data_IF_185767401367
#
_entry.id   IF_185767401367
#
_cell.length_a   1.000
_cell.length_b   1.000
_cell.length_c   1.000
_cell.angle_alpha   90.00
_cell.angle_beta   90.00
_cell.angle_gamma   90.00
#
_symmetry.space_group_name_H-M   'P 1'
#
loop_
_entity.id
_entity.type
_entity.pdbx_description
1 polymer ?
#
# COMPACT_ATOMS: atom_id res chain seq x y z
N UNK A 1 -34.51 -0.16 -25.01
CA UNK A 1 -32.68 0.36 -24.54
C UNK A 1 -32.79 0.54 -23.47
N UNK A 2 -32.46 0.06 -22.39
CA UNK A 2 -31.90 -0.29 -21.05
C UNK A 2 -30.89 0.66 -20.43
N UNK A 3 -31.30 1.57 -19.97
CA UNK A 3 -30.20 2.70 -19.57
C UNK A 3 -29.28 2.08 -18.70
N UNK A 4 -28.04 1.83 -19.02
CA UNK A 4 -27.17 1.28 -18.22
C UNK A 4 -26.61 2.73 -17.17
N UNK A 5 -27.39 2.37 -15.90
CA UNK A 5 -26.89 3.20 -14.77
C UNK A 5 -25.58 3.23 -14.77
N UNK A 6 -24.84 4.19 -15.29
CA UNK A 6 -23.36 4.44 -15.14
C UNK A 6 -22.83 4.02 -13.42
N UNK A 7 -22.29 2.78 -12.95
CA UNK A 7 -22.04 2.26 -11.82
C UNK A 7 -20.84 3.56 -11.61
N UNK A 8 -21.01 4.21 -10.97
CA UNK A 8 -20.04 5.12 -9.99
C UNK A 8 -18.93 4.74 -10.12
N UNK A 9 -17.61 5.25 -10.22
CA UNK A 9 -16.36 4.61 -10.27
C UNK A 9 -16.26 4.23 -8.48
N UNK A 10 -15.48 2.87 -8.22
CA UNK A 10 -15.28 2.74 -6.87
C UNK A 10 -13.99 3.32 -6.55
N UNK A 11 -14.12 3.88 -4.97
CA UNK A 11 -12.67 5.15 -4.89
C UNK A 11 -11.73 4.24 -4.30
N UNK A 12 -10.73 4.13 -4.49
CA UNK A 12 -9.19 3.93 -4.19
C UNK A 12 -8.03 4.44 -2.80
N UNK A 13 -8.01 4.56 -1.93
CA UNK A 13 -7.09 5.13 -1.34
C UNK A 13 -5.56 4.65 -1.23
N UNK A 14 -4.48 5.23 -1.46
CA UNK A 14 -3.21 4.92 -1.73
C UNK A 14 -2.68 5.78 -0.60
N UNK A 15 -1.62 5.18 0.61
CA UNK A 15 -0.91 5.97 1.45
C UNK A 15 0.57 5.93 0.76
N UNK A 16 1.30 6.46 1.08
CA UNK A 16 2.29 7.18 0.37
C UNK A 16 2.32 7.42 -1.58
N UNK A 17 0.72 7.69 -1.93
CA UNK A 17 1.47 7.52 -3.27
C UNK A 17 2.08 8.70 -3.95
N UNK A 18 2.46 9.23 -3.76
CA UNK A 18 3.11 10.16 -3.90
C UNK A 18 4.32 9.54 -4.33
N UNK A 19 5.11 8.26 -3.53
CA UNK A 19 6.72 7.86 -4.00
C UNK A 19 6.70 6.85 -5.49
N UNK A 20 7.71 6.19 -5.80
CA UNK A 20 7.90 5.78 -6.74
C UNK A 20 6.61 4.58 -6.76
N UNK A 21 6.86 3.35 -6.01
CA UNK A 21 5.71 2.41 -5.98
C UNK A 21 4.29 2.78 -5.39
N UNK A 22 4.44 3.80 -4.80
CA UNK A 22 3.21 4.08 -4.74
C UNK A 22 2.38 4.87 -5.65
N UNK A 23 2.86 5.69 -6.08
CA UNK A 23 3.27 6.45 -7.83
C UNK A 23 2.50 5.12 -8.97
N UNK A 24 3.46 4.04 -8.96
CA UNK A 24 2.87 3.23 -9.79
C UNK A 24 1.55 2.62 -9.42
N UNK A 25 1.21 2.12 -8.49
CA UNK A 25 0.08 1.68 -7.71
C UNK A 25 -1.58 2.36 -7.85
N UNK A 26 -0.75 3.96 -7.58
CA UNK A 26 -1.95 4.66 -8.14
C UNK A 26 -2.11 5.43 -9.23
N UNK A 27 -1.66 4.73 -10.70
CA UNK A 27 -1.68 4.47 -12.24
C UNK A 27 -2.24 3.69 -12.34
N UNK A 28 -1.86 2.23 -11.68
CA UNK A 28 -2.63 0.95 -12.23
C UNK A 28 -4.12 1.00 -11.51
N UNK A 29 -4.38 1.33 -10.64
CA UNK A 29 -5.74 1.33 -9.76
C UNK A 29 -6.20 2.45 -10.61
N UNK A 30 -5.97 3.63 -11.53
CA UNK A 30 -6.53 4.49 -12.35
C UNK A 30 -6.95 3.62 -13.62
N UNK A 31 -5.79 2.94 -14.22
CA UNK A 31 -6.14 2.28 -15.18
C UNK A 31 -7.16 0.75 -15.47
N UNK A 32 -7.69 0.38 -14.05
CA UNK A 32 -8.28 -0.46 -13.65
C UNK A 32 -9.95 0.01 -13.40
N UNK A 33 -10.14 1.56 -13.63
CA UNK A 33 -11.29 1.97 -13.44
C UNK A 33 -11.52 3.14 -12.32
N UNK A 34 -10.76 2.39 -11.34
CA UNK A 34 -10.94 3.46 -9.84
C UNK A 34 -11.04 4.95 -9.54
N UNK A 35 -11.59 5.65 -8.99
CA UNK A 35 -11.33 7.22 -8.02
C UNK A 35 -10.09 6.64 -7.46
N UNK A 36 -9.27 7.70 -8.23
CA UNK A 36 -7.75 7.04 -7.13
C UNK A 36 -7.50 8.45 -6.11
N UNK A 37 -7.65 8.28 -4.89
CA UNK A 37 -7.00 9.44 -3.84
C UNK A 37 -5.74 8.84 -3.46
N UNK A 38 -4.97 10.16 -4.12
CA UNK A 38 -3.77 9.80 -3.77
C UNK A 38 -2.93 10.77 -2.68
N UNK A 39 -2.66 9.69 -1.48
CA UNK A 39 -2.16 10.56 -0.14
C UNK A 39 -0.51 10.53 -0.41
N UNK A 40 -0.12 11.81 0.11
CA UNK A 40 1.00 11.97 0.87
C UNK A 40 1.38 12.55 2.32
N UNK A 41 2.41 12.26 2.68
CA UNK A 41 2.27 12.93 4.40
C UNK A 41 2.27 14.25 4.46
N UNK A 42 3.26 15.12 3.91
CA UNK A 42 3.55 16.72 3.61
C UNK A 42 3.21 16.98 2.36
N UNK A 43 4.02 16.41 1.41
CA UNK A 43 3.83 16.72 0.13
C UNK A 43 2.69 16.73 -0.80
N UNK A 44 1.94 17.42 -0.82
CA UNK A 44 0.62 17.66 -1.40
C UNK A 44 0.79 17.69 -2.95
N UNK A 45 2.02 18.70 -3.61
CA UNK A 45 2.16 19.20 -4.71
C UNK A 45 2.72 17.76 -5.43
N UNK A 46 3.49 16.50 -4.72
CA UNK A 46 3.58 15.56 -5.46
C UNK A 46 2.47 14.37 -5.71
N UNK A 47 1.64 14.93 -4.52
CA UNK A 47 0.46 13.96 -4.81
C UNK A 47 -0.31 14.23 -6.12
N UNK A 48 -0.50 15.20 -6.20
CA UNK A 48 -1.51 16.40 -6.86
C UNK A 48 -0.52 15.81 -8.59
N UNK A 49 1.10 16.08 -8.39
CA UNK A 49 1.59 15.58 -10.03
C UNK A 49 0.82 14.09 -10.12
N UNK A 50 0.97 13.26 -8.74
CA UNK A 50 0.49 11.74 -9.82
C UNK A 50 -0.32 11.62 -10.18
N UNK A 51 -1.99 12.55 -9.34
CA UNK A 51 -3.55 12.89 -9.58
C UNK A 51 -3.18 13.18 -11.07
N UNK A 52 -2.89 14.16 -11.28
CA UNK A 52 -2.61 14.57 -12.67
C UNK A 52 -2.12 13.40 -14.03
N UNK A 53 -1.24 12.77 -13.85
CA UNK A 53 -0.75 12.12 -14.74
C UNK A 53 -2.36 11.06 -15.05
N UNK A 54 -3.15 10.56 -13.99
CA UNK A 54 -4.11 9.79 -13.52
C UNK A 54 -5.04 10.12 -14.58
N UNK A 55 -5.67 11.35 -14.37
CA UNK A 55 -6.26 12.50 -15.30
C UNK A 55 -6.14 12.80 -16.44
N UNK A 56 -5.26 12.90 -16.94
CA UNK A 56 -4.63 13.19 -18.10
C UNK A 56 -4.27 11.67 -18.65
N UNK A 57 -4.55 10.39 -18.31
CA UNK A 57 -4.81 8.94 -18.97
C UNK A 57 -6.25 9.12 -18.90
N UNK A 58 -6.94 9.75 -18.46
CA UNK A 58 -8.47 9.55 -19.09
C UNK A 58 -9.21 9.03 -17.64
N UNK A 59 -8.84 9.11 -16.65
CA UNK A 59 -9.04 8.05 -14.62
C UNK A 59 -9.23 9.69 -14.23
N UNK A 60 -10.06 9.12 -12.99
CA UNK A 60 -10.07 10.23 -11.88
C UNK A 60 -9.64 10.11 -10.98
N UNK A 61 -8.88 11.23 -10.38
CA UNK A 61 -7.72 11.36 -9.20
C UNK A 61 -8.28 12.54 -8.22
N UNK A 62 -7.40 12.45 -7.10
CA UNK A 62 -7.31 13.97 -6.29
C UNK A 62 -6.25 13.30 -5.13
N UNK A 63 -5.57 14.51 -5.06
CA UNK A 63 -4.92 14.55 -3.92
C UNK A 63 -5.00 14.60 -2.17
N UNK A 64 -4.63 14.19 -1.38
CA UNK A 64 -4.71 14.36 -0.01
C UNK A 64 -3.56 14.30 0.71
N UNK A 65 -3.15 14.93 1.84
CA UNK A 65 -2.09 15.29 2.83
C UNK A 65 -2.71 15.40 4.08
N UNK A 66 -2.05 14.34 5.36
CA UNK A 66 -2.03 14.18 5.98
C UNK A 66 -0.95 13.34 6.35
N UNK A 67 -0.37 13.45 7.83
CA UNK A 67 0.69 12.71 8.22
C UNK A 67 0.03 11.14 9.29
N UNK A 68 0.25 10.11 8.52
CA UNK A 68 -0.43 8.53 8.78
C UNK A 68 -0.34 8.23 10.59
N UNK A 69 0.80 8.65 10.89
CA UNK A 69 1.10 8.52 12.34
C UNK A 69 0.11 9.73 13.18
N UNK A 70 -0.36 10.57 12.83
CA UNK A 70 -0.92 11.27 14.02
C UNK A 70 -2.38 10.85 13.46
N UNK A 71 -2.59 9.95 14.80
CA UNK A 71 -4.41 9.83 14.86
C UNK A 71 -5.24 10.67 14.21
N UNK A 72 -5.25 12.00 15.05
CA UNK A 72 -5.87 13.03 14.82
C UNK A 72 -6.33 13.34 13.11
N UNK A 73 -5.08 13.82 12.56
CA UNK A 73 -5.36 14.06 11.59
C UNK A 73 -5.37 12.67 10.63
N UNK A 74 -5.16 11.70 10.96
CA UNK A 74 -5.55 11.18 10.10
C UNK A 74 -7.16 10.54 9.82
N UNK A 75 -7.58 10.50 11.26
CA UNK A 75 -9.42 10.47 11.43
C UNK A 75 -10.15 11.49 10.44
N UNK A 76 -9.88 12.61 11.22
CA UNK A 76 -10.21 13.85 9.98
C UNK A 76 -9.73 13.93 8.62
N UNK A 77 -8.44 13.71 7.49
CA UNK A 77 -8.69 13.06 6.62
C UNK A 77 -9.54 12.22 6.11
N UNK A 78 -9.82 11.10 6.64
CA UNK A 78 -10.60 10.06 6.43
C UNK A 78 -12.10 10.53 6.47
N UNK A 79 -12.58 11.68 7.31
CA UNK A 79 -13.85 11.58 7.74
C UNK A 79 -14.23 12.52 6.53
N UNK A 80 -13.15 13.17 6.11
CA UNK A 80 -13.66 14.25 4.76
C UNK A 80 -13.75 13.68 3.61
N UNK A 81 -13.01 12.33 3.68
CA UNK A 81 -12.96 11.68 2.18
C UNK A 81 -14.23 10.85 2.36
N UNK A 82 -14.66 10.29 3.39
CA UNK A 82 -15.93 9.67 3.15
C UNK A 82 -17.50 10.42 3.39
N UNK A 83 -16.81 11.97 3.35
CA UNK A 83 -18.17 12.80 3.05
C UNK A 83 -18.89 12.74 1.91
N UNK A 84 -17.76 12.61 0.91
CA UNK A 84 -17.49 12.08 -0.68
C UNK A 84 -18.41 10.85 -1.30
N UNK A 85 -18.64 10.13 -0.16
CA UNK A 85 -18.83 8.65 -0.49
C UNK A 85 -17.89 7.70 0.15
N UNK A 86 -18.08 6.31 0.11
CA UNK A 86 -17.21 4.91 0.58
C UNK A 86 -15.84 5.51 0.06
N UNK A 87 -15.09 4.81 0.92
CA UNK A 87 -13.50 4.41 0.24
C UNK A 87 -13.89 2.71 -0.03
N UNK A 88 -13.40 2.53 -1.16
CA UNK A 88 -14.03 1.23 -1.61
C UNK A 88 -12.55 -0.11 -1.50
N UNK A 89 -11.14 0.28 -1.53
CA UNK A 89 -10.33 0.00 -1.35
C UNK A 89 -9.10 0.73 -0.50
N UNK A 90 -8.33 0.32 0.29
CA UNK A 90 -6.90 0.91 1.02
C UNK A 90 -5.85 0.23 0.74
N UNK A 91 -5.12 0.76 -0.01
CA UNK A 91 -3.45 0.24 -0.12
C UNK A 91 -2.63 1.02 0.67
N UNK A 92 -1.86 0.30 2.24
CA UNK A 92 -1.57 0.71 2.94
C UNK A 92 0.15 0.50 2.43
N UNK A 93 0.50 1.50 1.30
CA UNK A 93 1.40 1.52 1.21
C UNK A 93 2.77 2.49 2.03
N UNK A 94 2.39 3.41 2.46
CA UNK A 94 3.13 4.13 3.44
C UNK A 94 4.05 3.49 4.66
N UNK A 95 5.11 3.95 4.07
CA UNK A 95 6.64 3.00 4.93
C UNK A 95 7.85 4.09 4.58
N UNK A 96 8.68 3.97 5.89
CA UNK A 96 9.58 4.04 5.40
C UNK A 96 10.88 3.21 6.00
N UNK A 97 12.17 3.63 6.22
CA UNK A 97 13.29 2.62 6.42
C UNK A 97 14.17 3.16 7.49
N UNK A 98 14.91 2.87 8.40
CA UNK A 98 15.87 3.65 8.96
C UNK A 98 16.73 2.71 10.02
N UNK A 99 17.53 2.74 8.52
CA UNK A 99 18.49 1.27 9.04
C UNK A 99 19.93 1.26 10.01
N UNK A 100 19.60 0.17 10.89
CA UNK A 100 21.07 0.04 12.15
C UNK A 100 21.23 -1.37 12.58
N UNK A 101 22.48 -1.93 12.56
CA UNK A 101 22.32 -3.12 13.58
C UNK A 101 21.90 -2.97 14.68
N UNK A 102 21.10 -4.22 15.36
CA UNK A 102 19.97 -4.04 16.38
C UNK A 102 21.16 -3.75 17.66
N UNK A 103 22.06 -3.58 17.89
CA UNK A 103 23.12 -3.59 18.80
C UNK A 103 23.02 -1.84 19.08
N UNK A 104 22.79 -1.45 17.93
CA UNK A 104 23.45 0.10 18.29
C UNK A 104 22.12 1.08 17.18
N UNK A 105 20.93 0.25 17.07
CA UNK A 105 19.88 1.12 16.98
C UNK A 105 19.48 2.09 18.27
N UNK A 106 19.11 2.95 17.73
CA UNK A 106 18.10 4.12 18.83
C UNK A 106 16.50 3.69 18.79
N UNK A 107 16.03 3.63 20.11
CA UNK A 107 14.40 4.25 20.13
C UNK A 107 13.85 4.74 19.11
N UNK A 108 14.42 5.72 18.35
CA UNK A 108 14.27 6.63 18.21
C UNK A 108 13.78 6.14 16.54
N UNK A 109 14.38 5.35 16.08
CA UNK A 109 15.16 4.89 14.65
C UNK A 109 14.05 3.45 15.20
N UNK A 110 13.81 3.39 15.70
CA UNK A 110 12.28 1.80 15.66
C UNK A 110 11.69 2.38 16.13
N UNK A 111 11.02 3.14 16.96
CA UNK A 111 9.80 3.79 17.12
C UNK A 111 9.46 3.77 15.60
N UNK A 112 10.28 4.92 15.07
CA UNK A 112 9.34 5.80 13.69
C UNK A 112 8.92 4.87 12.59
N UNK A 113 10.11 3.66 12.10
CA UNK A 113 9.29 2.76 11.21
C UNK A 113 8.13 1.84 11.60
N UNK A 114 8.41 1.68 13.20
CA UNK A 114 6.89 1.44 13.36
C UNK A 114 5.50 1.99 13.24
N UNK A 115 6.05 3.10 13.43
CA UNK A 115 4.68 4.15 13.52
C UNK A 115 4.39 4.92 12.42
N UNK A 116 4.82 4.28 11.29
CA UNK A 116 4.70 4.59 10.05
C UNK A 116 4.10 3.98 9.63
N UNK A 117 4.15 2.72 9.53
CA UNK A 117 4.22 1.22 8.77
C UNK A 117 3.20 0.70 9.93
N UNK A 118 3.00 0.36 11.26
CA UNK A 118 1.65 -0.46 11.41
C UNK A 118 1.04 0.38 12.50
N UNK A 119 1.60 1.56 12.90
CA UNK A 119 0.62 2.68 13.36
C UNK A 119 -0.69 2.88 12.42
N UNK A 120 0.47 3.50 11.17
CA UNK A 120 -0.63 3.92 10.24
C UNK A 120 -1.98 3.09 9.19
N UNK A 121 -1.05 1.70 9.01
CA UNK A 121 -2.11 0.83 8.86
C UNK A 121 -3.35 1.22 9.73
N UNK A 122 -3.13 1.33 11.07
CA UNK A 122 -4.11 1.19 12.19
C UNK A 122 -5.00 2.63 11.69
N UNK A 123 -4.67 3.39 11.66
CA UNK A 123 -5.10 4.51 11.89
C UNK A 123 -5.75 4.95 10.30
N UNK A 124 -5.24 4.59 9.35
CA UNK A 124 -5.94 4.63 7.59
C UNK A 124 -7.23 3.81 7.83
N UNK A 125 -7.03 2.41 8.24
CA UNK A 125 -7.83 1.35 7.75
C UNK A 125 -9.09 1.22 9.17
N UNK A 126 -8.71 1.03 10.02
CA UNK A 126 -10.05 1.17 11.01
C UNK A 126 -11.11 1.76 10.85
N UNK A 127 -11.22 3.26 10.46
CA UNK A 127 -12.25 4.00 9.59
C UNK A 127 -13.02 3.90 8.72
N UNK A 128 -12.34 3.08 7.56
CA UNK A 128 -12.69 2.16 6.59
C UNK A 128 -13.42 1.24 6.61
N UNK A 129 -13.34 0.44 7.50
CA UNK A 129 -13.61 -0.80 7.87
C UNK A 129 -15.53 -0.96 7.59
N UNK A 130 -16.01 -0.18 9.00
CA UNK A 130 -17.66 -0.37 8.85
C UNK A 130 -18.42 0.81 7.20
N UNK A 131 -17.94 1.59 6.96
CA UNK A 131 -18.21 2.01 5.39
C UNK A 131 -17.90 1.21 4.11
N UNK A 132 -17.03 0.25 4.13
CA UNK A 132 -16.62 -0.99 3.34
C UNK A 132 -17.46 -2.10 3.79
N UNK A 133 -17.93 -2.75 5.24
CA UNK A 133 -18.86 -3.79 5.65
C UNK A 133 -20.61 -2.84 4.81
N UNK A 134 -20.93 -1.54 5.52
CA UNK A 134 -22.01 -1.57 5.19
C UNK A 134 -22.45 -1.73 3.14
N UNK A 135 -21.36 -1.08 2.45
CA UNK A 135 -21.43 -1.48 1.02
C UNK A 135 -21.04 -3.09 0.56
N UNK A 136 -20.62 -4.00 1.55
CA UNK A 136 -20.31 -5.66 1.31
C UNK A 136 -19.33 -5.24 0.25
N UNK A 137 -18.81 -4.68 -0.06
CA UNK A 137 -17.83 -5.06 -0.72
C UNK A 137 -16.28 -3.65 -0.30
N UNK A 138 -15.14 -4.59 -0.23
CA UNK A 138 -13.72 -3.78 0.06
C UNK A 138 -12.73 -4.80 -0.17
N UNK A 139 -11.21 -3.98 0.12
CA UNK A 139 -10.23 -4.35 -0.26
C UNK A 139 -9.08 -3.71 0.25
N UNK A 140 -8.59 -4.49 1.29
CA UNK A 140 -7.43 -4.17 1.96
C UNK A 140 -6.04 -4.88 1.41
N UNK A 141 -5.07 -3.81 1.32
CA UNK A 141 -3.87 -4.50 0.65
C UNK A 141 -2.39 -3.52 1.31
N UNK A 142 -1.89 -4.16 2.18
CA UNK A 142 -0.93 -3.95 3.07
C UNK A 142 0.22 -4.37 1.94
N UNK A 143 1.24 -3.31 1.70
CA UNK A 143 2.48 -3.46 1.13
C UNK A 143 3.39 -3.54 2.34
N UNK A 144 3.72 -4.84 2.45
CA UNK A 144 5.17 -5.25 2.72
C UNK A 144 5.97 -5.46 2.21
N UNK A 145 7.39 -6.49 2.88
CA UNK A 145 8.74 -6.46 2.01
C UNK A 145 9.17 -8.18 2.39
N UNK A 146 10.01 -8.21 0.83
CA UNK A 146 11.01 -9.63 1.43
C UNK A 146 11.47 -9.72 2.41
N UNK A 147 12.04 -8.10 3.15
CA UNK A 147 12.64 -8.42 4.50
C UNK A 147 11.69 -8.60 5.49
N UNK A 148 10.47 -8.58 5.50
CA UNK A 148 9.67 -9.38 6.51
C UNK A 148 9.29 -10.78 6.31
N UNK A 149 9.69 -11.56 5.15
CA UNK A 149 9.79 -13.26 5.42
C UNK A 149 10.93 -13.62 5.34
N UNK A 150 12.14 -12.61 5.02
CA UNK A 150 13.26 -13.62 5.34
C UNK A 150 14.48 -13.07 6.35
N UNK A 151 14.01 -12.19 6.79
CA UNK A 151 14.82 -10.89 6.88
C UNK A 151 15.76 -10.18 6.46
N UNK A 152 16.20 -9.36 7.17
CA UNK A 152 17.58 -8.39 6.14
C UNK A 152 18.53 -7.63 7.27
N UNK A 153 19.55 -7.92 7.48
CA UNK A 153 21.14 -7.16 8.13
C UNK A 153 20.67 -5.59 8.51
N UNK A 154 20.24 -5.53 9.30
CA UNK A 154 20.28 -3.66 9.90
C UNK A 154 18.91 -3.48 9.58
N UNK A 155 17.84 -4.07 9.49
CA UNK A 155 16.45 -3.69 9.67
C UNK A 155 15.78 -4.61 10.09
N UNK A 156 16.04 -4.87 11.65
CA UNK A 156 15.52 -5.47 12.63
C UNK A 156 13.70 -4.60 12.54
N UNK A 157 14.12 -3.09 12.98
CA UNK A 157 13.08 -2.82 13.02
C UNK A 157 12.35 -2.50 12.26
N UNK A 158 11.78 -2.43 10.85
CA UNK A 158 11.44 -2.57 9.43
C UNK A 158 11.10 -3.69 8.93
N UNK A 159 11.73 -5.50 9.56
CA UNK A 159 11.61 -6.35 9.08
C UNK A 159 10.51 -6.94 10.40
N UNK A 160 10.33 -6.28 11.34
CA UNK A 160 9.12 -6.42 12.47
C UNK A 160 8.00 -6.00 12.25
N UNK A 161 8.04 -4.74 11.65
CA UNK A 161 7.00 -3.27 11.22
C UNK A 161 6.24 -3.73 9.79
N UNK A 162 6.78 -4.39 8.76
CA UNK A 162 6.39 -5.09 7.66
C UNK A 162 5.62 -6.68 7.91
N UNK A 163 6.27 -7.30 8.94
CA UNK A 163 5.84 -9.09 9.25
C UNK A 163 4.55 -8.69 10.24
N UNK A 164 4.49 -7.57 10.68
CA UNK A 164 3.34 -7.33 11.78
C UNK A 164 2.09 -6.93 11.18
N UNK A 165 2.60 -7.05 9.92
CA UNK A 165 0.72 -6.52 8.94
C UNK A 165 0.48 -7.58 8.26
N UNK A 166 1.32 -8.78 8.46
CA UNK A 166 1.27 -10.42 7.82
C UNK A 166 -0.10 -10.75 8.73
N UNK A 167 0.27 -10.71 10.33
CA UNK A 167 -0.87 -11.03 11.41
C UNK A 167 -1.91 -10.38 11.33
N UNK A 168 -1.84 -9.08 11.45
CA UNK A 168 -3.08 -7.77 11.24
C UNK A 168 -4.12 -8.17 10.14
N UNK A 169 -3.14 -8.28 8.57
CA UNK A 169 -3.73 -8.77 7.41
C UNK A 169 -4.89 -9.91 7.88
N UNK A 170 -4.30 -11.13 8.17
CA UNK A 170 -4.84 -12.59 8.52
C UNK A 170 -5.85 -12.19 9.25
N UNK A 171 -5.68 -11.74 10.62
CA UNK A 171 -7.07 -11.50 11.61
C UNK A 171 -7.96 -10.80 11.01
N UNK A 172 -7.60 -9.71 10.07
CA UNK A 172 -8.43 -9.12 9.89
C UNK A 172 -9.31 -9.54 8.55
N UNK A 173 -8.83 -10.43 8.14
CA UNK A 173 -9.48 -11.42 6.25
C UNK A 173 -10.68 -12.10 7.09
N UNK A 174 -10.23 -12.74 8.39
CA UNK A 174 -11.26 -13.73 9.09
C UNK A 174 -12.16 -12.67 9.87
N UNK A 175 -12.00 -11.63 10.28
CA UNK A 175 -13.41 -10.63 11.19
C UNK A 175 -14.39 -9.76 9.71
N UNK A 176 -13.87 -9.79 8.39
CA UNK A 176 -14.20 -9.42 7.76
C UNK A 176 -14.57 -9.81 6.47
N UNK A 177 -14.31 -11.05 6.40
CA UNK A 177 -14.63 -11.90 4.96
C UNK A 177 -16.20 -11.98 4.54
N UNK A 178 -16.68 -12.36 5.60
CA UNK A 178 -18.45 -12.74 5.92
C UNK A 178 -19.33 -11.43 4.99
N UNK A 179 -18.44 -9.73 5.32
CA UNK A 179 -19.05 -9.02 4.97
C UNK A 179 -18.17 -8.20 3.51
N UNK A 180 -17.78 -9.39 2.70
CA UNK A 180 -17.32 -8.90 1.39
C UNK A 180 -16.20 -8.42 1.02
N UNK A 181 -14.95 -7.86 2.13
CA UNK A 181 -13.89 -7.80 1.97
C UNK A 181 -12.93 -8.95 2.22
N UNK A 182 -12.31 -8.47 1.54
CA UNK A 182 -10.43 -8.98 1.48
C UNK A 182 -9.49 -8.44 1.76
N UNK A 183 -8.93 -8.73 2.83
CA UNK A 183 -7.24 -8.09 3.52
C UNK A 183 -6.11 -9.17 2.83
N UNK A 184 -5.56 -8.67 2.21
CA UNK A 184 -4.02 -9.40 1.69
C UNK A 184 -2.84 -8.62 1.56
N UNK A 185 -1.78 -9.17 1.37
CA UNK A 185 -0.26 -8.45 1.32
C UNK A 185 0.39 -9.09 0.73
N UNK A 186 1.19 -8.03 -0.10
CA UNK A 186 2.21 -7.67 -1.11
C UNK A 186 3.16 -7.31 -0.14
N UNK A 187 4.04 -8.60 -0.49
CA UNK A 187 5.83 -8.40 -0.28
C UNK A 187 6.91 -8.37 -1.20
N UNK A 188 7.07 -7.40 -1.67
CA UNK A 188 8.06 -6.84 -2.55
C UNK A 188 9.15 -7.70 -2.32
N UNK A 189 10.14 -7.83 -3.41
CA UNK A 189 11.46 -8.24 -3.06
C UNK A 189 12.33 -6.60 -3.36
N UNK A 190 13.48 -7.17 -4.39
CA UNK A 190 14.38 -5.62 -4.78
C UNK A 190 13.46 -4.88 -5.46
N UNK A 191 13.15 -3.39 -5.26
CA UNK A 191 12.11 -2.98 -6.54
C UNK A 191 13.07 -1.69 -7.57
N UNK A 192 12.94 -1.39 -8.50
CA UNK A 192 12.96 -0.39 -8.93
C UNK A 192 13.27 1.04 -8.31
N UNK A 193 14.02 2.25 -8.27
CA UNK A 193 13.42 3.43 -7.38
C UNK A 193 14.61 4.23 -6.73
N UNK A 194 14.27 4.86 -6.24
CA UNK A 194 15.18 6.02 -5.58
C UNK A 194 15.57 4.95 -4.28
N UNK A 195 15.04 4.40 -3.93
CA UNK A 195 15.75 3.72 -2.64
C UNK A 195 16.74 2.74 -3.13
N UNK A 196 16.81 2.54 -3.82
CA UNK A 196 17.61 1.31 -4.57
C UNK A 196 18.77 1.35 -4.75
N UNK A 197 19.62 2.82 -5.68
CA UNK A 197 20.17 3.27 -6.75
C UNK A 197 21.88 3.71 -6.15
N UNK A 198 21.68 3.97 -4.97
CA UNK A 198 23.10 3.68 -4.52
C UNK A 198 23.63 2.19 -3.31
N UNK A 199 22.15 1.67 -2.92
CA UNK A 199 22.33 0.69 -1.63
C UNK A 199 22.79 -0.68 -2.41
N UNK A 200 22.30 -1.13 -4.16
CA UNK A 200 22.50 -2.15 -4.18
C UNK A 200 23.21 -2.17 -5.47
N UNK A 201 24.59 -2.47 -6.09
CA UNK A 201 25.57 -2.42 -7.49
C UNK A 201 24.75 -3.70 -8.55
N UNK A 202 23.99 -3.58 -9.51
CA UNK A 202 23.80 -4.90 -10.29
C UNK A 202 23.80 -5.74 -9.95
N UNK A 203 25.46 -6.18 -9.75
CA UNK A 203 26.31 -7.09 -9.53
C UNK A 203 25.77 -8.06 -8.33
N UNK A 204 25.68 -7.24 -7.43
CA UNK A 204 25.22 -7.43 -5.73
C UNK A 204 23.38 -8.20 -6.16
N UNK A 205 22.33 -7.24 -7.04
CA UNK A 205 21.50 -7.67 -7.18
C UNK A 205 21.15 -9.09 -8.04
N UNK A 206 22.13 -9.27 -8.83
CA UNK A 206 21.97 -10.47 -9.73
C UNK A 206 22.51 -11.65 -8.61
N UNK A 207 23.40 -11.79 -7.69
CA UNK A 207 23.50 -12.87 -6.69
C UNK A 207 22.55 -12.93 -5.58
N UNK A 208 21.64 -11.79 -5.37
CA UNK A 208 20.56 -11.74 -4.43
C UNK A 208 19.19 -11.86 -5.24
N UNK A 209 18.89 -12.22 -6.02
CA UNK A 209 17.88 -12.15 -6.90
C UNK A 209 17.78 -13.26 -7.66
N UNK A 210 17.34 -14.54 -7.58
CA UNK A 210 17.18 -15.39 -8.45
C UNK A 210 16.96 -15.02 -9.98
N UNK A 211 15.59 -13.88 -10.23
CA UNK A 211 15.61 -13.50 -11.59
C UNK A 211 16.63 -12.70 -12.19
N UNK A 212 18.20 -12.88 -11.43
CA UNK A 212 19.13 -11.77 -11.51
C UNK A 212 18.60 -10.13 -12.29
N UNK A 213 17.92 -9.89 -11.54
CA UNK A 213 17.24 -8.03 -11.86
C UNK A 213 16.60 -7.72 -10.84
N UNK A 214 16.42 -6.16 -10.11
CA UNK A 214 16.08 -5.71 -9.72
C UNK A 214 14.20 -6.02 -10.52
N UNK A 215 13.29 -5.92 -9.84
CA UNK A 215 11.77 -5.86 -10.31
C UNK A 215 11.25 -4.15 -10.38
N UNK A 216 10.37 -4.00 -11.55
CA UNK A 216 10.01 -2.66 -11.60
C UNK A 216 8.66 -2.28 -10.72
N UNK A 217 8.72 -1.17 -10.15
CA UNK A 217 6.91 -0.51 -9.84
C UNK A 217 5.91 -1.16 -9.85
N UNK A 218 5.70 -1.33 -11.50
CA UNK A 218 4.65 -1.62 -12.30
C UNK A 218 4.39 -3.29 -12.07
N UNK A 219 5.46 -4.09 -11.59
CA UNK A 219 5.29 -5.53 -11.82
C UNK A 219 4.55 -5.96 -10.22
N UNK A 220 4.80 -5.13 -9.08
CA UNK A 220 4.00 -4.80 -8.04
C UNK A 220 2.79 -4.22 -8.29
N UNK A 221 2.64 -2.88 -8.61
CA UNK A 221 1.51 -2.67 -8.91
C UNK A 221 0.36 -3.12 -9.63
N UNK A 222 0.47 -3.87 -10.64
CA UNK A 222 -0.50 -5.13 -11.07
C UNK A 222 -0.86 -5.78 -10.34
N UNK A 223 -0.26 -6.41 -9.18
CA UNK A 223 -0.55 -7.35 -8.21
C UNK A 223 -1.97 -6.74 -7.13
N UNK A 224 -1.42 -5.62 -6.93
CA UNK A 224 -2.18 -5.03 -6.30
C UNK A 224 -3.55 -4.60 -6.65
N UNK A 225 -3.09 -4.11 -8.25
CA UNK A 225 -4.33 -3.37 -9.26
C UNK A 225 -5.68 -4.74 -8.88
N UNK A 226 -4.64 -6.05 -9.00
CA UNK A 226 -5.61 -7.31 -9.43
C UNK A 226 -6.09 -7.62 -7.78
N UNK A 227 -5.24 -8.02 -6.75
CA UNK A 227 -6.04 -7.61 -5.49
C UNK A 227 -6.91 -6.88 -5.30
N UNK A 228 -7.38 -5.93 -5.42
CA UNK A 228 -8.17 -4.88 -5.42
C UNK A 228 -9.13 -5.28 -6.44
N UNK A 229 -9.61 -5.86 -7.48
CA UNK A 229 -10.68 -6.51 -8.11
C UNK A 229 -11.41 -7.08 -7.93
N UNK A 230 -12.74 -7.66 -8.81
CA UNK A 230 -13.50 -7.97 -8.36
C UNK A 230 -13.50 -9.68 -8.60
N UNK A 231 -12.10 -9.71 -9.54
CA UNK A 231 -11.81 -11.51 -9.65
C UNK A 231 -10.84 -11.67 -8.49
N UNK A 232 -10.16 -11.24 -7.59
CA UNK A 232 -9.56 -11.30 -6.44
C UNK A 232 -10.26 -11.90 -5.42
N UNK A 233 -12.21 -11.73 -5.27
CA UNK A 233 -13.02 -12.04 -4.30
C UNK A 233 -12.89 -12.82 -3.89
N UNK A 234 -12.31 -13.72 -3.71
CA UNK A 234 -11.79 -15.28 -2.72
C UNK A 234 -10.47 -15.28 -2.53
N UNK A 235 -9.49 -14.29 -2.88
CA UNK A 235 -8.19 -14.39 -2.16
C UNK A 235 -8.17 -13.07 -1.14
N UNK A 236 -7.83 -14.22 0.24
CA UNK A 236 -8.33 -13.63 1.34
C UNK A 236 -7.27 -14.14 2.31
N UNK A 237 -6.62 -13.44 2.95
CA UNK A 237 -5.65 -13.55 4.33
C UNK A 237 -4.43 -13.95 3.70
N UNK A 238 -4.10 -14.02 2.27
CA UNK A 238 -2.64 -14.14 1.76
C UNK A 238 -1.35 -12.92 1.90
N UNK A 239 -0.09 -14.22 2.20
CA UNK A 239 0.92 -12.62 1.64
C UNK A 239 1.26 -13.41 0.16
N UNK A 240 1.73 -12.71 -0.43
CA UNK A 240 2.11 -13.03 -2.28
C UNK A 240 3.40 -11.82 -2.04
N UNK A 241 4.44 -12.84 -2.58
CA UNK A 241 6.09 -12.32 -2.94
C UNK A 241 6.01 -11.61 -4.21
N UNK A 242 6.01 -10.35 -4.58
CA UNK A 242 6.85 -10.18 -6.26
C UNK A 242 8.06 -9.91 -5.87
N UNK A 243 8.92 -10.88 -5.94
CA UNK A 243 10.52 -10.90 -5.01
C UNK A 243 11.31 -11.31 -6.13
N UNK A 244 11.13 -11.88 -7.50
CA UNK A 244 11.96 -12.37 -8.28
C UNK A 244 12.67 -14.35 -7.89
N UNK A 245 12.08 -14.43 -6.76
CA UNK A 245 12.49 -15.97 -6.16
C UNK A 245 13.23 -15.83 -4.85
N UNK A 246 13.11 -14.78 -4.08
CA UNK A 246 13.86 -14.13 -2.87
C UNK A 246 13.46 -15.33 -1.93
N UNK A 247 12.14 -15.52 -1.75
CA UNK A 247 11.52 -15.99 -0.54
C UNK A 247 10.21 -16.70 -0.77
#
# INVERSE_FOLDING_TARGET
MSAQTSKSARRALVTGGSGDLGGAICLALGAAGFEVIVHANGNLAKAQGVAQQIIDAGGQAQAVAFDVVDAEASAAGIAALLEAGPVHAVVNNAGIHDDAPMAGMSAQQWHRVIDVSLHGFFNVTQPLLLPMARARWGRVVSVSSVAAVIGNRGQTNYAAAKSALHGATKSLAREMGSRGITANVVAPGVIEGAMIGQAFPPEAIKQLVPAARAGKPEEVAALVAFLCSDAAGYINGQVIGVNGGMG
#
